data_IF_783656624661
#
_entry.id   IF_783656624661
#
_cell.length_a   1.000
_cell.length_b   1.000
_cell.length_c   1.000
_cell.angle_alpha   90.00
_cell.angle_beta   90.00
_cell.angle_gamma   90.00
#
_symmetry.space_group_name_H-M   'P 1'
#
loop_
_entity.id
_entity.type
_entity.pdbx_description
1 polymer ?
#
# COMPACT_ATOMS: atom_id res chain seq x y z
N UNK A 1 1.04 -6.07 -5.06
CA UNK A 1 0.29 -5.22 -3.65
C UNK A 1 -0.11 -4.03 -3.32
N UNK A 2 -0.69 -3.25 -3.00
CA UNK A 2 -1.05 -2.11 -2.85
C UNK A 2 -1.10 -1.03 -4.21
N UNK A 3 -1.41 -1.53 -4.85
CA UNK A 3 -1.46 -0.89 -6.44
C UNK A 3 -1.97 0.80 -5.95
N UNK A 4 -2.70 0.85 -5.85
CA UNK A 4 -3.13 2.07 -5.75
C UNK A 4 -2.75 2.99 -4.83
N UNK A 5 -2.03 2.56 -3.34
CA UNK A 5 -1.31 3.45 -2.79
C UNK A 5 0.21 3.57 -3.24
N UNK A 6 0.81 2.61 -3.79
CA UNK A 6 1.99 2.26 -5.01
C UNK A 6 1.96 3.74 -5.77
N UNK A 7 0.65 3.92 -6.55
CA UNK A 7 0.09 5.08 -7.67
C UNK A 7 0.37 5.87 -7.31
N UNK A 8 -0.26 6.48 -5.65
CA UNK A 8 -0.73 7.73 -5.08
C UNK A 8 0.74 8.04 -4.68
N UNK A 9 1.35 7.59 -4.12
CA UNK A 9 3.36 7.67 -3.16
C UNK A 9 3.69 8.23 -4.60
N UNK A 10 3.22 7.66 -5.93
CA UNK A 10 4.28 8.19 -6.50
C UNK A 10 3.88 9.43 -7.32
N UNK A 11 2.67 9.51 -7.41
CA UNK A 11 2.10 11.14 -7.84
C UNK A 11 2.28 11.99 -7.10
N UNK A 12 2.72 11.74 -5.69
CA UNK A 12 3.41 12.86 -4.56
C UNK A 12 4.30 12.93 -5.21
N UNK A 13 5.59 12.43 -6.08
CA UNK A 13 6.91 12.58 -6.22
C UNK A 13 7.54 11.55 -5.01
N UNK A 14 6.89 10.82 -4.41
CA UNK A 14 7.44 9.68 -3.37
C UNK A 14 8.28 9.28 -3.54
N UNK A 15 9.65 8.64 -3.24
CA UNK A 15 10.36 7.10 -3.08
C UNK A 15 9.22 6.60 -1.68
N UNK A 16 9.54 5.39 -1.55
CA UNK A 16 8.92 4.16 -0.46
C UNK A 16 9.91 4.80 0.93
N UNK A 17 11.14 5.35 1.18
CA UNK A 17 11.82 5.87 1.69
C UNK A 17 11.65 7.13 2.12
N UNK A 18 11.16 7.96 1.39
CA UNK A 18 10.43 9.87 1.25
C UNK A 18 9.14 9.76 2.47
N UNK A 19 8.33 8.80 1.81
CA UNK A 19 7.78 8.49 2.50
C UNK A 19 7.32 7.64 3.85
N UNK A 20 8.12 7.24 4.16
CA UNK A 20 8.45 6.48 5.23
C UNK A 20 9.19 7.57 6.35
N UNK A 21 9.64 8.64 5.90
CA UNK A 21 10.40 9.82 6.33
C UNK A 21 9.24 10.70 6.56
N UNK A 22 8.52 10.91 5.63
CA UNK A 22 7.23 11.80 5.99
C UNK A 22 6.09 11.46 6.91
N UNK A 23 5.96 10.51 7.26
CA UNK A 23 5.47 9.95 8.20
C UNK A 23 5.85 9.29 9.72
N UNK A 24 7.25 9.69 9.66
CA UNK A 24 8.10 9.56 11.17
C UNK A 24 7.96 7.53 11.03
N UNK A 25 7.92 6.97 10.13
CA UNK A 25 7.97 5.53 10.00
C UNK A 25 9.91 4.71 9.51
N UNK A 26 10.62 4.10 10.24
CA UNK A 26 11.38 3.40 9.31
C UNK A 26 11.13 2.51 8.14
N UNK A 27 12.18 2.64 7.06
CA UNK A 27 11.94 2.16 5.85
C UNK A 27 11.77 0.96 6.07
N UNK A 28 12.32 0.08 6.82
CA UNK A 28 11.99 -1.51 6.96
C UNK A 28 10.86 -1.48 7.29
N UNK A 29 10.50 -0.94 7.99
CA UNK A 29 8.74 -0.94 8.12
C UNK A 29 7.74 -0.72 7.02
N UNK A 30 8.14 0.19 6.22
CA UNK A 30 7.32 0.26 5.22
C UNK A 30 8.09 -0.56 4.21
N UNK A 31 8.88 -1.07 4.03
CA UNK A 31 8.96 -2.09 3.21
C UNK A 31 8.08 -3.29 3.29
N UNK A 32 7.98 -3.57 4.52
CA UNK A 32 7.55 -5.05 4.59
C UNK A 32 5.88 -4.81 4.35
N UNK A 33 5.80 -3.57 5.00
CA UNK A 33 3.98 -3.18 4.89
C UNK A 33 3.68 -3.29 3.22
N UNK A 34 4.05 -2.32 2.50
CA UNK A 34 4.09 -2.60 1.25
C UNK A 34 4.06 -4.01 0.74
N UNK A 35 5.13 -4.90 1.20
CA UNK A 35 4.91 -6.54 0.29
C UNK A 35 4.57 -7.47 1.24
N UNK A 36 3.58 -6.83 1.62
CA UNK A 36 2.86 -7.79 2.19
C UNK A 36 3.15 -8.89 3.65
N UNK A 37 4.43 -8.32 3.81
CA UNK A 37 5.30 -9.42 5.25
C UNK A 37 4.46 -8.76 6.23
N UNK A 38 3.88 -7.78 6.59
CA UNK A 38 3.13 -7.19 8.08
C UNK A 38 1.87 -6.50 7.41
N UNK A 39 1.15 -6.21 8.50
CA UNK A 39 -0.09 -5.85 8.05
C UNK A 39 -0.07 -4.17 8.32
N UNK A 40 -0.77 -3.28 8.00
CA UNK A 40 -1.07 -1.70 8.25
C UNK A 40 -2.13 -2.34 9.42
N UNK A 41 -1.25 -1.11 10.05
CA UNK A 41 -2.22 -0.82 11.39
C UNK A 41 -3.36 0.53 11.01
N UNK A 42 -4.24 0.60 12.02
CA UNK A 42 -4.69 1.87 11.63
C UNK A 42 -4.32 2.74 11.33
N UNK A 43 -3.69 3.17 12.63
CA UNK A 43 -3.05 4.49 12.96
C UNK A 43 -1.84 4.92 11.75
N UNK A 44 -1.20 3.97 11.25
CA UNK A 44 -0.30 3.83 10.33
C UNK A 44 -0.87 4.72 8.89
N UNK A 45 -1.98 3.30 8.55
CA UNK A 45 -3.04 3.98 7.05
C UNK A 45 -3.63 5.41 7.40
N UNK A 46 -4.19 5.81 8.67
CA UNK A 46 -4.45 7.11 8.60
C UNK A 46 -3.46 8.13 8.43
N UNK A 47 -1.88 7.63 8.93
CA UNK A 47 -1.30 8.72 8.63
C UNK A 47 -0.74 9.01 7.03
N UNK A 48 -1.04 7.93 6.68
CA UNK A 48 -0.59 7.43 4.96
C UNK A 48 -1.51 8.28 4.06
N UNK A 49 -2.72 8.10 4.18
CA UNK A 49 -3.49 8.30 4.27
C UNK A 49 -3.78 10.55 4.29
N UNK A 50 -3.92 10.72 5.39
CA UNK A 50 -3.59 12.46 5.23
C UNK A 50 -2.09 13.25 4.72
N UNK A 51 -0.94 12.18 4.60
CA UNK A 51 0.07 12.50 3.55
C UNK A 51 0.05 13.14 2.30
N UNK A 52 -0.91 11.54 1.83
CA UNK A 52 -1.05 12.01 0.79
C UNK A 52 -2.46 12.66 0.00
N UNK A 53 -2.91 12.88 0.89
CA UNK A 53 -4.12 14.02 0.64
C UNK A 53 -3.80 15.26 0.85
N UNK A 54 -2.90 15.49 1.54
CA UNK A 54 -1.94 16.99 1.91
C UNK A 54 -1.18 17.57 0.48
N UNK A 55 -0.72 16.41 0.19
CA UNK A 55 0.75 16.24 -1.15
C UNK A 55 -0.28 16.25 -2.60
N UNK A 56 -1.00 15.43 -2.94
CA UNK A 56 -2.06 15.50 -3.90
C UNK A 56 -3.69 16.24 -4.04
N UNK A 57 -3.61 16.91 -2.93
CA UNK A 57 -4.44 18.02 -2.81
C UNK A 57 -6.03 17.15 -3.01
N UNK A 58 -5.88 15.81 -2.76
CA UNK A 58 -7.08 15.11 -3.02
C UNK A 58 -7.78 14.26 -1.90
N UNK A 59 -8.96 14.16 -1.56
CA UNK A 59 -9.30 13.26 -0.75
C UNK A 59 -9.25 11.96 -1.26
N UNK A 60 -8.77 10.80 -0.31
CA UNK A 60 -8.79 9.73 -0.35
C UNK A 60 -9.82 8.43 0.76
N UNK A 61 -9.94 7.61 0.33
CA UNK A 61 -10.67 6.92 1.21
C UNK A 61 -9.36 5.45 1.67
N UNK A 62 -10.08 4.94 3.01
CA UNK A 62 -8.88 4.20 3.23
C UNK A 62 -9.16 2.63 2.49
N UNK A 63 -10.10 2.02 2.05
CA UNK A 63 -10.29 1.09 1.17
C UNK A 63 -9.57 1.40 -0.50
N UNK A 64 -9.95 2.83 -1.01
CA UNK A 64 -9.24 2.85 -2.10
C UNK A 64 -7.22 3.10 -1.83
N UNK A 65 -7.11 3.46 -1.26
CA UNK A 65 -5.54 3.69 -0.95
C UNK A 65 -4.80 2.33 -0.33
N UNK A 66 -5.79 1.61 0.38
CA UNK A 66 -5.06 -0.16 1.29
C UNK A 66 -5.79 -1.36 0.59
N UNK A 67 -6.69 -0.90 -0.84
CA UNK A 67 -7.08 -1.63 -1.68
C UNK A 67 -6.02 -3.08 -1.70
N UNK A 68 -6.18 -4.16 -1.61
CA UNK A 68 -4.80 -5.33 -1.83
C UNK A 68 -5.05 -6.16 -3.19
N UNK A 69 -5.38 -5.37 -3.94
CA UNK A 69 -5.68 -5.61 -5.41
C UNK A 69 -5.14 -6.88 -6.09
N UNK A 70 -5.55 -7.81 -6.79
CA UNK A 70 -4.80 -9.23 -7.24
C UNK A 70 -4.26 -8.32 -8.59
N UNK A 71 -3.68 -8.71 -8.48
CA UNK A 71 -3.00 -7.91 -9.80
C UNK A 71 -2.87 -8.62 -11.16
N UNK A 72 -3.98 -9.17 -10.77
CA UNK A 72 -3.68 -9.87 -11.30
C UNK A 72 -4.02 -10.83 -11.24
N UNK A 73 -3.96 -10.85 -11.01
CA UNK A 73 -4.33 -11.00 -11.12
C UNK A 73 -4.53 -11.92 -10.98
N UNK A 74 -4.33 -12.00 -11.51
CA UNK A 74 -4.31 -12.28 -10.94
C UNK A 74 -4.09 -13.12 -10.68
N UNK A 75 -3.58 -13.17 -10.70
CA UNK A 75 -4.15 -13.31 -10.56
C UNK A 75 -4.05 -14.11 -9.78
N UNK A 76 -3.38 -14.26 -9.90
CA UNK A 76 -3.52 -14.41 -9.29
C UNK A 76 -3.54 -14.58 -9.01
N UNK A 77 -3.25 -14.79 -8.99
CA UNK A 77 -3.64 -15.60 -8.11
C UNK A 77 -2.88 -15.78 -7.61
N UNK A 78 -2.85 -15.94 -7.53
CA UNK A 78 -3.02 -16.25 -7.09
C UNK A 78 -2.65 -16.78 -6.60
N UNK A 79 -2.45 -16.83 -6.33
CA UNK A 79 -2.64 -16.94 -5.99
C UNK A 79 -2.67 -16.74 -5.76
N UNK A 80 -2.09 -17.81 -6.13
CA UNK A 80 -2.40 -17.89 -6.12
C UNK A 80 -2.47 -18.32 -5.52
N UNK A 81 -2.11 -18.37 -5.44
CA UNK A 81 -2.60 -18.00 -5.10
C UNK A 81 -2.60 -18.37 -4.93
N UNK A 82 -2.60 -18.60 -4.57
CA UNK A 82 -3.57 -18.48 -4.40
C UNK A 82 -2.88 -18.82 -4.31
N UNK A 83 -2.93 -19.36 -3.73
CA UNK A 83 -3.08 -19.21 -3.60
C UNK A 83 -3.43 -18.94 -3.49
N UNK A 84 -3.20 -19.65 -3.73
CA UNK A 84 -3.74 -20.27 -3.71
C UNK A 84 -3.84 -19.58 -3.48
N UNK A 85 -3.98 -19.96 -3.50
CA UNK A 85 -4.28 -20.11 -3.58
C UNK A 85 -4.56 -19.73 -3.98
N UNK A 86 -4.40 -20.44 -4.05
CA UNK A 86 -4.88 -20.06 -3.86
C UNK A 86 -4.82 -19.35 -4.06
N UNK A 87 -4.75 -20.53 -3.60
CA UNK A 87 -4.70 -19.90 -3.94
C UNK A 87 -5.48 -20.20 -4.17
N UNK A 88 -4.86 -20.39 -4.18
CA UNK A 88 -5.08 -19.94 -3.99
C UNK A 88 -4.94 -19.63 -4.08
N UNK A 89 -5.53 -20.38 -4.24
CA UNK A 89 -5.44 -19.70 -4.05
C UNK A 89 -5.42 -19.04 -3.88
#
# INVERSE_FOLDING_TARGET
MYKNLKAEIARAGLTNPEMAGAIGMKYGTIWRLMNGKQQFRLGEMMAIQSELEERNDTNYTLDYLFEDGDENGEGESDQGAHDGSVRPD
#
